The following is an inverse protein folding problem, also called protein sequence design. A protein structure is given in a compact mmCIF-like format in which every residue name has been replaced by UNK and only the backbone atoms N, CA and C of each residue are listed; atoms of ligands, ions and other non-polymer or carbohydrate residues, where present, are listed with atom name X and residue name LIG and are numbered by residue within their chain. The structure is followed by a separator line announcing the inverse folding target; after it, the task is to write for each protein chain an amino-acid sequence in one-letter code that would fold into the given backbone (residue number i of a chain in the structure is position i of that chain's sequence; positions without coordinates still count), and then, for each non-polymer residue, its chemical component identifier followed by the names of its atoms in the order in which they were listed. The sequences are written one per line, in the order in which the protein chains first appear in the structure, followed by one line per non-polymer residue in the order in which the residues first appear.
data_IF_412329073050
#
_entry.id   IF_412329073050
#
_cell.length_a   1.000
_cell.length_b   1.000
_cell.length_c   1.000
_cell.angle_alpha   90.00
_cell.angle_beta   90.00
_cell.angle_gamma   90.00
#
_symmetry.space_group_name_H-M   'P 1'
#
loop_
_entity.id
_entity.type
_entity.pdbx_description
1 polymer ?
#
# COMPACT_ATOMS: atom_id res chain seq x y z
N UNK A 1 21.98 2.52 -7.23
CA UNK A 1 22.13 3.56 -6.51
C UNK A 1 21.07 3.43 -5.15
N UNK A 2 21.65 3.08 -3.68
CA UNK A 2 20.92 3.24 -2.43
C UNK A 2 20.07 4.50 -2.42
N UNK A 3 18.92 4.68 -2.49
CA UNK A 3 18.17 5.94 -2.42
C UNK A 3 18.13 5.20 -0.60
N UNK A 4 18.80 6.38 0.08
CA UNK A 4 19.05 6.04 1.76
C UNK A 4 17.55 7.05 1.95
N UNK A 5 16.40 6.56 1.70
CA UNK A 5 14.95 7.33 1.98
C UNK A 5 15.24 7.03 3.53
N UNK A 6 15.59 8.07 4.61
CA UNK A 6 15.53 8.53 5.62
C UNK A 6 14.40 8.50 6.12
N UNK A 7 13.24 7.07 6.40
CA UNK A 7 12.40 7.01 6.75
C UNK A 7 12.45 7.66 8.24
N UNK A 8 11.14 8.04 8.87
CA UNK A 8 10.87 8.12 10.45
C UNK A 8 10.51 7.14 10.90
N UNK A 9 10.68 6.18 11.90
CA UNK A 9 9.75 5.14 12.67
C UNK A 9 9.32 5.73 13.43
N UNK A 10 7.65 5.88 13.97
CA UNK A 10 7.52 6.32 14.85
C UNK A 10 6.49 5.29 15.70
N UNK A 11 6.73 4.93 16.80
CA UNK A 11 5.43 4.26 17.58
C UNK A 11 4.10 4.70 17.72
N UNK A 12 3.13 4.46 18.43
CA UNK A 12 1.89 5.27 18.57
C UNK A 12 2.40 6.29 19.34
N UNK A 13 3.12 6.09 20.84
CA UNK A 13 3.36 7.21 21.64
C UNK A 13 3.71 8.56 21.51
N UNK A 14 5.12 7.86 20.29
CA UNK A 14 5.85 8.96 20.09
C UNK A 14 5.01 9.95 18.64
N UNK A 15 4.06 9.10 18.20
CA UNK A 15 3.00 9.91 17.30
C UNK A 15 2.36 10.60 17.38
N UNK A 16 1.50 10.05 18.72
CA UNK A 16 0.96 11.36 19.58
C UNK A 16 1.52 12.11 19.94
N UNK A 17 3.18 11.96 20.98
CA UNK A 17 3.77 12.84 21.00
C UNK A 17 4.26 14.11 20.02
N UNK A 18 4.36 13.79 19.11
CA UNK A 18 4.78 14.19 17.51
C UNK A 18 3.38 15.43 17.25
N UNK A 19 2.22 14.74 17.29
CA UNK A 19 1.16 15.71 16.87
C UNK A 19 0.90 16.49 18.29
N UNK A 20 0.56 16.03 19.81
CA UNK A 20 0.76 17.01 20.80
C UNK A 20 1.77 18.59 20.32
N UNK A 21 2.79 18.50 19.99
CA UNK A 21 4.05 18.98 20.17
C UNK A 21 3.65 19.86 18.77
N UNK A 22 2.87 19.14 17.53
CA UNK A 22 3.00 20.15 16.38
C UNK A 22 1.70 21.42 16.79
N UNK A 23 0.63 20.52 17.50
CA UNK A 23 -0.41 21.35 17.72
C UNK A 23 -0.75 22.26 19.07
N UNK A 24 0.64 22.50 19.72
CA UNK A 24 0.72 23.17 21.26
C UNK A 24 0.20 23.10 22.13
N UNK A 25 -0.33 21.33 22.08
CA UNK A 25 -1.14 20.91 23.61
C UNK A 25 -0.36 20.33 24.24
N UNK A 26 0.99 20.63 24.71
CA UNK A 26 1.46 20.22 25.82
C UNK A 26 1.49 21.14 27.05
N UNK A 27 0.98 20.07 28.08
CA UNK A 27 0.62 20.67 29.36
C UNK A 27 1.88 21.89 29.35
N UNK A 28 1.49 23.05 30.25
CA UNK A 28 2.02 23.99 30.27
C UNK A 28 3.33 23.82 31.61
N UNK A 29 4.21 23.82 31.64
CA UNK A 29 4.95 23.46 33.04
C UNK A 29 4.97 24.79 33.89
N UNK A 30 2.99 24.61 34.38
CA UNK A 30 3.44 25.33 35.79
C UNK A 30 4.28 24.63 37.03
N UNK A 31 4.70 25.24 38.15
CA UNK A 31 5.26 24.86 39.40
C UNK A 31 4.02 24.08 40.05
N UNK A 32 2.77 23.98 39.34
CA UNK A 32 1.74 23.46 40.61
C UNK A 32 1.22 22.51 39.08
N UNK A 33 0.45 21.37 39.92
CA UNK A 33 -0.25 20.38 38.85
C UNK A 33 -1.97 20.79 39.47
N UNK A 34 -2.66 21.40 38.22
CA UNK A 34 -4.14 21.99 38.48
C UNK A 34 -4.37 20.52 37.85
N UNK A 35 -5.42 19.39 38.07
CA UNK A 35 -5.62 18.45 37.58
C UNK A 35 -7.53 18.66 37.65
N UNK A 36 -8.42 18.85 36.46
CA UNK A 36 -9.25 18.74 36.34
C UNK A 36 -10.22 17.66 34.96
N UNK A 37 -10.85 16.82 35.55
CA UNK A 37 -11.36 15.88 35.42
C UNK A 37 -12.55 15.78 34.57
N UNK A 38 -12.56 17.24 34.05
CA UNK A 38 -14.28 16.98 33.22
C UNK A 38 -13.99 17.00 31.58
N UNK A 39 -12.71 16.77 31.26
CA UNK A 39 -12.00 16.99 29.82
C UNK A 39 -12.31 15.99 29.06
N UNK A 40 -12.57 15.99 27.85
CA UNK A 40 -12.61 14.92 27.01
C UNK A 40 -11.37 14.37 26.64
N UNK A 41 -11.10 12.75 26.32
CA UNK A 41 -10.15 12.08 26.21
C UNK A 41 -9.60 12.74 24.89
N UNK A 42 -8.33 13.76 25.07
CA UNK A 42 -7.55 14.17 23.73
C UNK A 42 -6.65 13.27 23.08
N UNK A 43 -6.23 12.74 23.95
CA UNK A 43 -5.54 11.27 23.30
C UNK A 43 -6.06 10.76 22.69
N UNK A 44 -7.44 9.86 22.90
CA UNK A 44 -8.13 8.91 22.09
C UNK A 44 -8.47 9.73 20.82
N UNK A 45 -9.03 10.59 21.00
CA UNK A 45 -9.58 11.94 19.63
C UNK A 45 -8.25 11.54 18.67
N UNK A 46 -7.26 12.40 19.30
CA UNK A 46 -6.09 12.53 18.34
C UNK A 46 -5.70 11.23 17.69
N UNK A 47 -5.52 10.08 18.34
CA UNK A 47 -5.38 8.67 17.82
C UNK A 47 -6.10 8.28 16.76
N UNK A 48 -7.72 8.73 16.53
CA UNK A 48 -8.45 8.62 15.71
C UNK A 48 -8.12 9.47 14.49
N UNK A 49 -7.61 10.63 15.00
CA UNK A 49 -7.21 11.80 13.66
C UNK A 49 -5.82 11.44 12.75
N UNK A 50 -4.83 10.90 13.80
CA UNK A 50 -3.73 9.93 12.98
C UNK A 50 -4.11 9.07 12.35
N UNK A 51 -4.49 8.07 13.19
CA UNK A 51 -4.84 6.72 12.09
C UNK A 51 -5.70 7.56 10.46
N UNK A 52 -6.43 7.82 10.81
CA UNK A 52 -7.21 8.60 9.47
C UNK A 52 -5.76 9.02 8.91
N UNK A 53 -5.27 9.96 9.22
CA UNK A 53 -4.05 10.69 8.14
C UNK A 53 -3.09 9.79 7.86
N UNK A 54 -2.74 8.58 8.41
CA UNK A 54 -2.10 7.50 7.92
C UNK A 54 -2.50 6.75 6.73
N UNK A 55 -3.50 6.15 7.03
CA UNK A 55 -4.36 5.71 5.84
C UNK A 55 -4.20 6.35 4.88
N UNK A 56 -4.84 7.43 5.00
CA UNK A 56 -4.91 8.63 3.87
C UNK A 56 -3.24 9.03 3.07
N UNK A 57 -2.08 8.80 3.81
CA UNK A 57 -0.72 8.87 3.51
C UNK A 57 -0.54 7.78 2.85
N UNK A 58 -0.92 6.48 3.02
CA UNK A 58 -0.33 5.58 2.65
C UNK A 58 -1.41 4.94 1.57
N UNK A 59 -2.43 5.78 0.94
CA UNK A 59 -2.93 5.56 0.22
C UNK A 59 -2.84 6.23 -1.12
N UNK A 60 -2.39 7.62 -0.62
CA UNK A 60 -2.32 8.30 -1.70
C UNK A 60 -1.09 9.46 -1.90
N UNK A 61 0.17 8.97 -1.07
CA UNK A 61 1.34 9.83 -1.00
C UNK A 61 2.77 8.96 -1.58
N UNK A 62 3.58 9.88 -2.68
CA UNK A 62 4.19 9.18 -3.49
C UNK A 62 4.78 8.32 -2.68
N UNK A 63 5.80 7.34 -3.54
CA UNK A 63 6.50 6.00 -3.38
C UNK A 63 7.48 6.09 -2.28
N UNK A 64 8.10 7.52 -2.71
CA UNK A 64 9.77 7.54 -1.65
C UNK A 64 9.51 7.79 -0.63
N UNK A 65 8.44 8.42 -0.28
CA UNK A 65 7.91 8.75 1.15
C UNK A 65 6.63 7.91 1.82
N UNK A 66 6.72 6.46 1.42
CA UNK A 66 5.99 5.58 2.21
C UNK A 66 6.48 4.04 2.37
N UNK A 67 6.66 3.25 3.22
CA UNK A 67 7.10 2.01 3.55
C UNK A 67 6.64 1.13 1.88
N UNK A 68 7.46 0.95 1.05
CA UNK A 68 7.35 0.40 -0.20
C UNK A 68 8.33 -1.13 0.24
N UNK A 69 7.30 -2.87 0.13
CA UNK A 69 8.01 -3.49 0.49
C UNK A 69 8.22 -4.67 -1.52
N UNK A 70 8.73 -5.60 -1.54
CA UNK A 70 8.68 -6.35 -2.53
C UNK A 70 7.33 -8.02 -1.33
N UNK A 71 6.26 -7.96 -2.00
CA UNK A 71 5.28 -8.69 -1.31
C UNK A 71 5.33 -10.44 -1.86
N UNK A 72 6.08 -10.32 -3.56
CA UNK A 72 5.90 -11.60 -4.19
C UNK A 72 5.78 -13.04 -3.32
N UNK A 73 6.89 -13.49 -2.33
CA UNK A 73 7.25 -14.43 -1.74
C UNK A 73 5.56 -14.53 -0.97
N UNK A 74 4.88 -13.48 -0.44
CA UNK A 74 3.80 -13.61 0.56
C UNK A 74 2.17 -13.82 -0.62
N UNK A 75 2.79 -13.65 -1.40
CA UNK A 75 1.50 -13.77 -2.46
C UNK A 75 0.58 -14.84 -2.69
N UNK A 76 -0.60 -15.28 -3.04
CA UNK A 76 -1.24 -17.04 -3.31
C UNK A 76 -1.70 -16.13 -4.32
N UNK A 77 -1.37 -17.04 -5.84
CA UNK A 77 -1.18 -17.21 -7.13
C UNK A 77 -2.55 -18.31 -7.57
N UNK A 78 -2.75 -17.66 -8.59
CA UNK A 78 -4.04 -18.66 -9.50
C UNK A 78 -3.49 -18.49 -10.90
N UNK A 79 -3.70 -19.56 -11.85
CA UNK A 79 -3.60 -18.93 -12.98
C UNK A 79 -5.02 -19.36 -13.75
N UNK A 80 -5.86 -18.74 -14.91
CA UNK A 80 -7.04 -19.69 -15.21
C UNK A 80 -6.70 -19.76 -16.77
N UNK A 81 -7.20 -20.70 -17.24
CA UNK A 81 -7.29 -21.51 -18.62
C UNK A 81 -6.84 -20.41 -19.49
N UNK A 82 -7.67 -19.20 -19.71
CA UNK A 82 -7.26 -18.23 -21.07
C UNK A 82 -6.12 -17.45 -20.44
N UNK A 83 -4.91 -17.75 -19.59
CA UNK A 83 -3.50 -16.87 -19.17
C UNK A 83 -3.84 -15.72 -18.94
N UNK A 84 -5.15 -15.58 -17.95
CA UNK A 84 -5.06 -14.70 -16.92
C UNK A 84 -4.73 -15.21 -15.36
N UNK A 85 -3.37 -14.47 -14.56
CA UNK A 85 -3.01 -14.51 -13.36
C UNK A 85 -4.03 -13.92 -12.34
N UNK A 86 -4.60 -14.82 -11.32
CA UNK A 86 -5.15 -13.98 -10.13
C UNK A 86 -4.37 -13.86 -9.06
N UNK A 87 -3.55 -12.91 -8.26
CA UNK A 87 -2.59 -13.24 -7.42
C UNK A 87 -3.79 -12.39 -6.32
N UNK A 88 -3.97 -13.07 -4.90
CA UNK A 88 -4.79 -12.79 -3.78
C UNK A 88 -3.05 -11.48 -3.30
N UNK A 89 -3.67 -10.72 -2.69
CA UNK A 89 -2.93 -9.29 -2.28
C UNK A 89 -2.95 -9.59 -0.86
N UNK A 90 -1.60 -9.95 0.25
CA UNK A 90 -2.20 -10.18 1.63
C UNK A 90 -2.53 -8.69 2.48
N UNK A 91 -3.32 -8.41 3.16
CA UNK A 91 -4.27 -7.80 4.18
C UNK A 91 -3.48 -6.22 4.57
N UNK A 92 -1.79 -6.57 4.56
CA UNK A 92 -1.12 -5.32 4.92
C UNK A 92 -0.96 -4.78 3.89
N UNK A 93 -0.99 -4.96 2.60
CA UNK A 93 -0.60 -4.64 0.98
C UNK A 93 -1.96 -3.37 0.91
N UNK A 94 -1.45 -1.92 1.32
CA UNK A 94 -2.48 -1.03 0.67
C UNK A 94 -2.57 -0.95 -0.37
N UNK A 95 -1.96 -0.73 -1.19
CA UNK A 95 -1.90 -0.49 -2.71
C UNK A 95 -0.76 -0.96 -3.29
N UNK A 96 -1.06 -1.22 -4.49
CA UNK A 96 0.39 -1.98 -5.30
C UNK A 96 1.00 -1.20 -6.06
N UNK A 97 2.28 -1.04 -6.51
CA UNK A 97 3.20 0.15 -7.07
C UNK A 97 3.82 -0.52 -8.13
N UNK A 98 4.37 -1.39 -8.29
CA UNK A 98 5.16 -2.13 -9.65
C UNK A 98 5.34 -3.44 -9.65
N UNK A 99 5.08 -3.76 -10.37
CA UNK A 99 4.52 -5.77 -10.31
C UNK A 99 4.89 -6.54 -11.72
N UNK A 100 5.85 -7.13 -11.77
CA UNK A 100 6.69 -7.59 -12.68
C UNK A 100 6.34 -9.52 -12.49
N UNK A 101 6.14 -10.08 -13.95
CA UNK A 101 6.10 -11.48 -13.75
C UNK A 101 7.75 -11.70 -14.75
N UNK A 102 8.31 -13.05 -14.73
CA UNK A 102 9.20 -13.42 -15.02
C UNK A 102 9.42 -13.85 -16.57
N UNK A 103 8.20 -13.84 -17.16
CA UNK A 103 7.51 -13.73 -18.57
C UNK A 103 7.62 -12.77 -18.77
N UNK A 104 7.19 -11.58 -18.15
CA UNK A 104 7.09 -10.16 -18.75
C UNK A 104 8.41 -9.87 -19.38
N UNK A 105 7.88 -8.61 -20.54
CA UNK A 105 9.68 -7.71 -20.82
C UNK A 105 9.77 -6.54 -20.22
N UNK A 106 8.51 -6.33 -19.53
CA UNK A 106 8.06 -4.65 -18.98
C UNK A 106 7.44 -5.00 -17.42
N UNK A 107 7.88 -4.55 -16.63
CA UNK A 107 6.87 -4.34 -15.35
C UNK A 107 5.57 -3.20 -15.64
N UNK A 108 4.46 -3.75 -14.77
CA UNK A 108 3.35 -3.10 -14.48
C UNK A 108 3.31 -1.68 -13.65
N UNK A 109 3.08 -0.82 -13.80
CA UNK A 109 2.89 0.52 -12.89
C UNK A 109 1.43 1.04 -12.54
N UNK A 110 0.61 0.41 -13.63
CA UNK A 110 -0.73 1.10 -13.41
C UNK A 110 -1.63 0.38 -13.29
N UNK A 111 -2.38 0.24 -12.01
CA UNK A 111 -3.11 -0.54 -12.03
C UNK A 111 -4.35 -0.10 -12.19
N UNK A 112 -5.42 -0.84 -13.20
CA UNK A 112 -6.67 -0.10 -13.46
C UNK A 112 -7.55 -0.51 -11.92
N UNK A 113 -8.79 0.28 -11.90
CA UNK A 113 -10.23 0.07 -11.40
C UNK A 113 -11.09 -0.67 -12.26
N UNK A 114 -11.51 -2.01 -11.55
CA UNK A 114 -12.41 -2.75 -12.45
C UNK A 114 -13.56 -1.92 -12.51
N UNK A 115 -14.05 -0.81 -12.93
CA UNK A 115 -14.93 -0.27 -12.84
C UNK A 115 -15.00 1.11 -13.79
N UNK A 116 -13.56 0.81 -14.53
CA UNK A 116 -13.21 1.92 -15.68
C UNK A 116 -13.36 1.00 -16.89
N UNK A 117 -14.00 1.20 -18.27
CA UNK A 117 -14.17 0.63 -19.38
C UNK A 117 -13.00 0.22 -19.79
N UNK A 118 -11.62 0.54 -20.08
CA UNK A 118 -10.42 0.05 -20.30
C UNK A 118 -10.36 -1.44 -19.18
N UNK A 119 -11.01 -1.44 -18.05
CA UNK A 119 -10.68 -3.15 -17.81
C UNK A 119 -11.24 -3.95 -18.15
N UNK A 120 -12.82 -3.73 -18.78
CA UNK A 120 -13.58 -4.39 -19.80
C UNK A 120 -13.06 -4.87 -20.97
N UNK A 121 -12.06 -4.29 -21.41
CA UNK A 121 -11.25 -4.75 -23.16
C UNK A 121 -9.92 -5.59 -22.50
N UNK A 122 -9.81 -5.69 -21.17
CA UNK A 122 -8.47 -7.29 -21.39
C UNK A 122 -9.02 -8.07 -21.14
N UNK A 123 -10.56 -8.55 -20.76
CA UNK A 123 -10.99 -9.65 -20.98
C UNK A 123 -11.32 -10.38 -22.18
N UNK A 124 -11.21 -9.30 -23.19
CA UNK A 124 -11.14 -9.60 -25.10
C UNK A 124 -9.65 -10.28 -25.24
N UNK A 125 -9.53 -11.22 -25.63
CA UNK A 125 -8.78 -11.67 -26.25
C UNK A 125 -7.36 -10.83 -27.34
N UNK A 126 -8.88 -10.66 -28.29
CA UNK A 126 -8.31 -9.82 -29.25
C UNK A 126 -7.70 -8.25 -29.33
N UNK A 127 -7.98 -7.81 -27.78
CA UNK A 127 -7.93 -6.68 -27.05
C UNK A 127 -6.87 -6.06 -25.77
N UNK A 128 -6.38 -7.52 -25.55
CA UNK A 128 -5.55 -7.58 -24.43
C UNK A 128 -4.30 -7.62 -24.63
N UNK A 129 -3.61 -7.12 -23.58
CA UNK A 129 -2.32 -6.43 -23.79
C UNK A 129 -1.04 -7.64 -23.88
N UNK A 130 -0.47 -7.99 -24.53
CA UNK A 130 0.94 -9.08 -24.74
C UNK A 130 2.33 -8.58 -23.20
N UNK A 131 3.23 -9.51 -23.53
CA UNK A 131 4.17 -9.46 -22.50
C UNK A 131 5.12 -8.43 -22.55
N UNK A 132 4.82 -7.35 -23.76
CA UNK A 132 5.75 -6.20 -23.70
C UNK A 132 5.11 -5.17 -23.44
N UNK A 133 3.18 -4.88 -23.14
CA UNK A 133 2.97 -3.92 -22.53
C UNK A 133 1.82 -4.18 -21.40
N UNK A 134 2.27 -5.31 -20.26
CA UNK A 134 1.11 -6.13 -19.91
C UNK A 134 0.59 -5.14 -18.59
N UNK A 135 -0.36 -5.64 -18.69
CA UNK A 135 -1.75 -4.60 -17.74
C UNK A 135 -2.03 -5.77 -16.48
N UNK A 136 -2.83 -4.67 -15.48
CA UNK A 136 -3.30 -5.38 -13.94
C UNK A 136 -4.44 -4.48 -14.20
N UNK A 137 -5.63 -5.02 -13.54
CA UNK A 137 -7.03 -4.71 -12.46
C UNK A 137 -6.72 -5.56 -11.05
N UNK A 138 -6.96 -3.84 -10.08
CA UNK A 138 -6.80 -4.26 -8.78
C UNK A 138 -8.08 -3.89 -8.23
N UNK A 139 -8.37 -4.83 -7.38
CA UNK A 139 -9.81 -5.24 -7.04
C UNK A 139 -9.59 -5.28 -5.27
N UNK A 140 -8.53 -4.43 -5.30
CA UNK A 140 -8.31 -4.30 -3.38
C UNK A 140 -7.77 -5.90 -3.10
N UNK A 141 -8.54 -6.57 -3.04
CA UNK A 141 -8.16 -7.96 -2.50
C UNK A 141 -7.33 -8.88 -3.28
N UNK A 142 -7.27 -8.70 -4.58
CA UNK A 142 -6.79 -9.28 -5.31
C UNK A 142 -6.32 -8.48 -6.66
N UNK A 143 -5.25 -8.64 -7.20
CA UNK A 143 -4.87 -8.17 -8.48
C UNK A 143 -4.87 -9.40 -9.88
N UNK A 144 -5.96 -8.75 -11.05
CA UNK A 144 -5.58 -9.69 -12.27
C UNK A 144 -4.54 -9.28 -12.75
N UNK A 145 -4.02 -9.88 -13.67
CA UNK A 145 -2.38 -10.02 -14.09
C UNK A 145 -2.89 -10.35 -15.57
N UNK A 146 -2.62 -9.24 -16.65
CA UNK A 146 -2.42 -10.08 -18.15
C UNK A 146 -1.67 -9.51 -18.83
N UNK A 147 -1.00 -10.03 -19.69
CA UNK A 147 -1.25 -11.68 -20.11
C UNK A 147 0.10 -12.89 -19.61
N UNK A 148 -0.81 -13.75 -19.22
CA UNK A 148 0.93 -14.90 -19.13
C UNK A 148 0.83 -15.84 -20.49
N UNK A 149 2.11 -16.17 -20.99
CA UNK A 149 1.78 -16.47 -22.37
C UNK A 149 1.62 -18.32 -21.66
N UNK A 150 1.42 -18.92 -22.91
CA UNK A 150 1.14 -20.42 -22.88
C UNK A 150 2.44 -21.18 -22.13
N UNK A 151 2.25 -21.68 -21.60
CA UNK A 151 2.86 -22.66 -20.88
C UNK A 151 3.96 -22.55 -19.74
N UNK A 152 4.05 -20.82 -19.72
CA UNK A 152 4.61 -20.81 -18.61
C UNK A 152 4.39 -20.40 -17.34
N UNK A 153 5.26 -20.58 -16.38
CA UNK A 153 4.52 -20.59 -14.65
C UNK A 153 4.05 -18.66 -14.49
N UNK A 154 3.45 -18.27 -13.81
CA UNK A 154 3.02 -17.48 -12.92
C UNK A 154 4.13 -17.21 -12.09
N UNK A 155 5.56 -16.95 -12.37
CA UNK A 155 6.39 -16.36 -11.26
C UNK A 155 6.74 -14.81 -11.39
N UNK A 156 6.77 -14.80 -9.97
CA UNK A 156 7.17 -13.52 -9.72
C UNK A 156 8.53 -12.90 -10.16
N UNK A 157 9.07 -11.90 -10.77
CA UNK A 157 10.44 -11.12 -10.69
C UNK A 157 10.23 -10.40 -9.09
N UNK A 158 9.35 -9.57 -9.36
CA UNK A 158 8.73 -8.30 -8.31
C UNK A 158 7.68 -8.20 -8.16
N UNK A 159 6.98 -8.24 -6.93
CA UNK A 159 5.67 -7.59 -6.47
C UNK A 159 5.72 -6.35 -5.34
N UNK A 160 6.12 -5.29 -5.86
CA UNK A 160 6.09 -4.19 -4.63
C UNK A 160 4.70 -3.50 -4.35
N UNK A 161 4.73 -3.11 -3.34
CA UNK A 161 3.29 -2.76 -2.77
C UNK A 161 3.41 -1.58 -1.34
N UNK A 162 3.01 -0.80 -1.49
CA UNK A 162 3.07 0.19 -0.09
C UNK A 162 2.40 -0.96 1.23
N UNK A 163 2.85 -0.97 2.04
CA UNK A 163 2.45 -2.09 3.32
C UNK A 163 2.55 -1.11 4.68
N UNK A 164 1.17 -1.76 5.14
CA UNK A 164 0.98 -1.09 6.62
C UNK A 164 1.84 -1.76 7.31
N UNK A 165 2.83 -1.25 8.16
CA UNK A 165 3.27 -1.71 9.51
C UNK A 165 2.61 -2.35 10.12
N UNK A 166 2.91 -4.07 10.61
CA UNK A 166 2.01 -4.65 10.88
C UNK A 166 2.01 -4.68 12.65
N UNK A 167 2.91 -3.41 13.31
CA UNK A 167 3.50 -3.40 14.58
C UNK A 167 2.79 -2.06 15.46
N UNK A 168 2.17 -1.78 14.98
CA UNK A 168 1.37 -0.38 15.01
C UNK A 168 2.06 0.68 14.95
N UNK A 169 3.15 0.31 14.16
CA UNK A 169 4.33 1.84 13.95
C UNK A 169 3.68 2.71 12.62
N UNK A 170 4.46 3.82 12.57
CA UNK A 170 3.92 4.71 11.86
C UNK A 170 5.28 5.10 10.72
N UNK A 171 5.40 4.93 9.34
CA UNK A 171 7.14 4.60 8.70
C UNK A 171 6.64 5.61 7.43
N UNK A 172 7.11 6.58 7.79
CA UNK A 172 6.85 8.01 6.43
C UNK A 172 8.07 8.53 6.60
#
# INVERSE_FOLDING_TARGET
MENTSQFMELSESEMLDLWKTMMQLQPAHYGCAIERTDGIDIDELLLIHIRKWYASLLLSAPDGIVPVEDVKDRLSVMVADNGVVTAMVPPECVRPVEWKLKAWQKSVTLFLQPNVPEAAYLHNEWTRPGVCDPAAVDYGNRILLFTLPDGELPIFDMARCVVRPTNGKYVF
#
